data_IF_931227643382
#
_entry.id   IF_931227643382
#
_cell.length_a   1.000
_cell.length_b   1.000
_cell.length_c   1.000
_cell.angle_alpha   90.00
_cell.angle_beta   90.00
_cell.angle_gamma   90.00
#
_symmetry.space_group_name_H-M   'P 1'
#
loop_
_entity.id
_entity.type
_entity.pdbx_description
1 polymer ?
#
# COMPACT_ATOMS: atom_id res chain seq x y z
N UNK A 1 -0.18 -13.38 -17.97
CA UNK A 1 0.26 -11.92 -18.26
C UNK A 1 1.50 -11.95 -17.00
N UNK A 2 1.44 -11.72 -16.32
CA UNK A 2 1.93 -11.93 -14.91
C UNK A 2 3.29 -12.69 -14.84
N UNK A 3 3.03 -13.99 -15.31
CA UNK A 3 4.40 -14.50 -15.33
C UNK A 3 5.36 -14.26 -16.76
N UNK A 4 4.64 -13.92 -17.58
CA UNK A 4 5.64 -13.74 -18.85
C UNK A 4 6.20 -12.35 -18.54
N UNK A 5 6.16 -11.68 -17.82
CA UNK A 5 6.38 -10.26 -17.11
C UNK A 5 7.64 -10.89 -16.16
N UNK A 6 7.14 -11.83 -15.42
CA UNK A 6 8.61 -12.18 -15.07
C UNK A 6 9.43 -13.02 -15.13
N UNK A 7 9.20 -13.75 -16.43
CA UNK A 7 10.41 -14.67 -17.65
C UNK A 7 10.53 -13.60 -18.08
N UNK A 8 10.61 -12.52 -18.82
CA UNK A 8 11.28 -11.61 -19.18
C UNK A 8 11.92 -10.99 -18.45
N UNK A 9 11.45 -10.60 -17.19
CA UNK A 9 12.26 -9.14 -16.38
C UNK A 9 13.72 -9.90 -15.57
N UNK A 10 13.37 -11.41 -15.45
CA UNK A 10 13.96 -12.51 -14.76
C UNK A 10 15.34 -12.15 -15.88
N UNK A 11 15.75 -12.07 -16.70
CA UNK A 11 17.35 -12.16 -17.73
C UNK A 11 17.39 -10.72 -17.76
N UNK A 12 16.31 -9.55 -17.71
CA UNK A 12 17.31 -7.87 -17.78
C UNK A 12 17.38 -7.92 -16.34
N UNK A 13 16.93 -8.66 -15.02
CA UNK A 13 17.40 -8.58 -13.68
C UNK A 13 18.12 -8.98 -13.41
N UNK A 14 18.91 -9.98 -13.93
CA UNK A 14 20.06 -10.78 -13.93
C UNK A 14 21.54 -9.55 -13.50
N UNK A 15 20.90 -8.57 -15.30
CA UNK A 15 22.32 -7.49 -15.41
C UNK A 15 22.20 -6.56 -14.30
N UNK A 16 20.71 -6.43 -13.84
CA UNK A 16 20.76 -4.98 -12.82
C UNK A 16 21.13 -5.81 -11.42
N UNK A 17 21.04 -6.44 -11.22
CA UNK A 17 21.35 -7.55 -10.04
C UNK A 17 22.84 -7.39 -10.01
N UNK A 18 23.76 -7.58 -10.96
CA UNK A 18 24.53 -7.81 -11.37
C UNK A 18 25.38 -5.98 -10.71
N UNK A 19 24.78 -5.49 -11.52
CA UNK A 19 25.23 -3.79 -11.38
C UNK A 19 25.04 -3.60 -9.34
N UNK A 20 24.24 -3.56 -9.04
CA UNK A 20 23.88 -3.74 -7.61
C UNK A 20 24.89 -4.35 -6.38
N UNK A 21 25.88 -5.15 -7.19
CA UNK A 21 26.72 -5.79 -5.78
C UNK A 21 26.29 -5.95 -4.58
N UNK A 22 26.97 -5.46 -3.76
CA UNK A 22 26.85 -5.75 -2.47
C UNK A 22 25.00 -5.35 -1.97
N UNK A 23 24.85 -4.56 -2.55
CA UNK A 23 23.39 -3.52 -2.22
C UNK A 23 22.46 -4.73 -2.44
N UNK A 24 22.61 -6.24 -3.39
CA UNK A 24 21.81 -7.24 -3.11
C UNK A 24 21.58 -7.78 -1.89
N UNK A 25 22.70 -7.36 -0.79
CA UNK A 25 22.50 -7.72 0.96
C UNK A 25 21.34 -7.40 1.34
N UNK A 26 20.82 -5.99 0.82
CA UNK A 26 20.03 -5.69 1.50
C UNK A 26 18.13 -5.79 1.09
N UNK A 27 18.08 -7.25 0.22
CA UNK A 27 17.52 -7.66 -0.29
C UNK A 27 17.11 -8.84 0.86
N UNK A 28 15.92 -8.64 1.11
CA UNK A 28 15.40 -9.92 1.96
C UNK A 28 15.57 -10.89 2.03
N UNK A 29 15.43 -11.50 0.89
CA UNK A 29 15.81 -12.59 -0.01
C UNK A 29 15.93 -12.73 -1.06
N UNK A 30 16.71 -13.21 -2.20
CA UNK A 30 16.76 -13.93 -3.23
C UNK A 30 15.39 -13.57 -3.91
N UNK A 31 14.35 -14.43 -3.54
CA UNK A 31 13.70 -15.03 -4.31
C UNK A 31 12.07 -13.65 -4.25
N UNK A 32 12.79 -12.84 -3.40
CA UNK A 32 11.47 -11.56 -2.97
C UNK A 32 12.14 -10.37 -4.51
N UNK A 33 12.81 -10.61 -4.95
CA UNK A 33 13.98 -9.68 -6.19
C UNK A 33 12.98 -9.79 -7.27
N UNK A 34 11.94 -10.50 -7.77
CA UNK A 34 10.57 -10.25 -8.49
C UNK A 34 9.94 -9.20 -8.16
N UNK A 35 9.47 -9.48 -6.45
CA UNK A 35 8.50 -9.25 -6.11
C UNK A 35 9.01 -7.51 -6.21
N UNK A 36 9.67 -7.04 -6.25
CA UNK A 36 10.09 -6.06 -6.20
C UNK A 36 10.37 -5.12 -7.84
N UNK A 37 10.05 -5.71 -8.52
CA UNK A 37 9.90 -5.55 -10.33
C UNK A 37 8.57 -5.42 -10.85
N UNK A 38 7.23 -5.82 -9.58
CA UNK A 38 6.45 -6.66 -10.10
C UNK A 38 5.30 -4.72 -10.38
N UNK A 39 4.64 -5.30 -11.47
CA UNK A 39 4.11 -3.79 -11.78
C UNK A 39 2.61 -4.13 -10.62
N UNK A 40 2.38 -2.45 -9.95
CA UNK A 40 1.03 -2.12 -9.60
C UNK A 40 -0.06 -2.69 -10.59
N UNK A 41 -1.66 -3.04 -10.70
CA UNK A 41 -2.82 -3.44 -11.38
C UNK A 41 -2.86 -1.79 -11.94
N UNK A 42 -3.33 -0.79 -10.17
CA UNK A 42 -3.27 0.43 -11.11
C UNK A 42 -2.51 1.52 -10.11
N UNK A 43 -1.78 2.21 -10.98
CA UNK A 43 -1.00 3.34 -10.35
C UNK A 43 -1.48 4.56 -10.82
N UNK A 44 -1.19 5.31 -10.09
CA UNK A 44 -1.71 6.45 -10.43
C UNK A 44 -0.21 7.67 -9.81
N UNK A 45 -0.36 8.48 -10.43
CA UNK A 45 1.11 9.53 -10.10
C UNK A 45 0.39 10.89 -10.69
N UNK A 46 0.28 11.64 -9.65
CA UNK A 46 -0.22 13.32 -9.75
C UNK A 46 -1.43 13.85 -9.93
N UNK A 47 -2.71 12.54 -9.82
CA UNK A 47 -3.97 12.38 -10.12
C UNK A 47 -4.60 13.28 -9.28
N UNK A 48 -5.64 14.02 -9.78
CA UNK A 48 -6.70 14.73 -9.06
C UNK A 48 -7.97 14.22 -9.12
N UNK A 49 -9.23 14.17 -7.99
CA UNK A 49 -10.40 14.36 -8.35
C UNK A 49 -10.53 12.86 -9.29
N UNK A 50 -10.28 12.12 -8.62
CA UNK A 50 -10.45 10.58 -9.16
C UNK A 50 -11.48 9.86 -8.58
N UNK A 51 -12.30 9.12 -9.14
CA UNK A 51 -13.16 8.03 -8.43
C UNK A 51 -13.20 6.74 -9.15
N UNK A 52 -13.09 5.98 -8.44
CA UNK A 52 -12.71 4.50 -9.11
C UNK A 52 -14.66 3.61 -8.18
N UNK A 53 -15.54 3.48 -9.15
CA UNK A 53 -16.26 2.78 -8.19
C UNK A 53 -17.12 1.55 -8.93
N UNK A 54 -17.58 0.39 -8.31
CA UNK A 54 -18.24 -0.63 -8.53
C UNK A 54 -17.38 -1.51 -9.57
N UNK A 55 -15.80 -1.52 -9.04
CA UNK A 55 -15.39 -2.57 -10.06
C UNK A 55 -14.25 -3.85 -9.08
N UNK A 56 -14.37 -4.95 -9.50
CA UNK A 56 -13.06 -6.10 -8.89
C UNK A 56 -11.98 -5.73 -10.04
N UNK A 57 -11.15 -5.78 -8.66
CA UNK A 57 -9.82 -5.56 -9.13
C UNK A 57 -8.77 -7.17 -8.67
N UNK A 58 -8.77 -7.86 -9.54
CA UNK A 58 -8.21 -9.38 -9.52
C UNK A 58 -7.06 -9.87 -10.60
N UNK A 59 -6.10 -10.65 -9.69
CA UNK A 59 -4.93 -10.86 -10.17
C UNK A 59 -3.80 -9.54 -10.56
N UNK A 60 -3.65 -8.76 -9.36
CA UNK A 60 -2.84 -8.32 -9.33
C UNK A 60 -1.27 -8.84 -9.62
N UNK A 61 -0.07 -8.48 -9.85
CA UNK A 61 1.10 -8.95 -9.55
C UNK A 61 1.82 -8.19 -8.20
N UNK A 62 1.56 -7.27 -7.90
CA UNK A 62 1.52 -7.26 -6.25
C UNK A 62 0.42 -5.85 -5.73
N UNK A 63 0.57 -4.94 -5.61
CA UNK A 63 -0.45 -3.76 -4.94
C UNK A 63 -1.42 -3.79 -5.79
N UNK A 64 -2.35 -3.39 -5.33
CA UNK A 64 -3.44 -3.24 -6.29
C UNK A 64 -3.81 -2.17 -7.33
N UNK A 65 -4.02 -1.46 -6.01
CA UNK A 65 -4.03 0.40 -6.08
C UNK A 65 -2.55 1.34 -5.34
N UNK A 66 -2.02 1.99 -6.37
CA UNK A 66 -1.10 2.49 -5.49
C UNK A 66 -1.50 4.01 -6.07
N UNK A 67 -1.39 5.39 -5.35
CA UNK A 67 -1.69 6.54 -4.87
C UNK A 67 -0.29 7.23 -4.94
N UNK A 68 0.55 7.90 -6.19
CA UNK A 68 1.57 8.80 -5.33
C UNK A 68 1.08 10.12 -5.71
N UNK A 69 1.62 11.24 -4.64
CA UNK A 69 1.26 12.58 -4.86
C UNK A 69 -0.04 12.85 -5.31
N UNK A 70 -1.00 11.72 -5.18
CA UNK A 70 -2.66 12.25 -5.43
C UNK A 70 -3.08 13.08 -4.81
N UNK A 71 -4.15 13.61 -5.36
CA UNK A 71 -5.59 14.77 -4.18
C UNK A 71 -7.03 14.28 -4.33
N UNK A 72 -7.83 14.51 -3.71
CA UNK A 72 -9.14 13.95 -4.12
C UNK A 72 -9.41 12.55 -4.73
N UNK A 73 -8.74 11.60 -4.07
CA UNK A 73 -9.47 9.93 -4.79
C UNK A 73 -10.17 9.65 -3.68
N UNK A 74 -11.45 9.38 -4.73
CA UNK A 74 -12.42 8.36 -3.65
C UNK A 74 -12.83 7.09 -4.29
N UNK A 75 -12.61 5.96 -3.74
CA UNK A 75 -12.75 4.60 -3.79
C UNK A 75 -13.89 3.86 -3.26
N UNK A 76 -14.71 3.49 -3.93
CA UNK A 76 -16.02 2.80 -3.59
C UNK A 76 -17.14 1.54 -4.05
N UNK A 77 -17.84 0.68 -3.46
CA UNK A 77 -18.26 -0.32 -4.04
C UNK A 77 -17.41 -1.48 -4.62
N UNK A 78 -16.24 -1.14 -4.16
CA UNK A 78 -15.09 -2.31 -5.22
C UNK A 78 -14.30 -3.69 -4.23
N UNK A 79 -14.21 -4.69 -5.19
CA UNK A 79 -13.92 -5.61 -4.65
C UNK A 79 -12.58 -5.98 -4.82
N UNK A 80 -11.60 -5.85 -4.05
CA UNK A 80 -10.18 -6.46 -3.99
C UNK A 80 -9.70 -8.12 -3.91
N UNK A 81 -9.65 -8.65 -4.85
CA UNK A 81 -9.04 -10.12 -4.41
C UNK A 81 -7.38 -10.25 -4.93
N UNK A 82 -6.40 -10.37 -4.23
CA UNK A 82 -5.18 -10.90 -4.56
C UNK A 82 -4.60 -11.75 -3.40
N UNK A 83 -5.33 -12.26 -2.67
CA UNK A 83 -4.94 -13.35 -1.79
C UNK A 83 -4.37 -14.64 -2.54
N UNK A 84 -3.31 -14.81 -2.11
CA UNK A 84 -2.35 -15.73 -2.56
C UNK A 84 -0.92 -15.14 -3.11
N UNK A 85 -1.07 -13.55 -3.42
CA UNK A 85 -0.06 -12.90 -3.88
C UNK A 85 0.46 -11.78 -2.43
N UNK A 86 1.97 -12.26 -2.94
CA UNK A 86 2.87 -12.08 -1.74
C UNK A 86 2.62 -9.57 -2.38
N UNK A 87 3.02 -9.11 -1.17
CA UNK A 87 2.78 -7.90 -1.39
C UNK A 87 1.09 -7.55 -2.06
N UNK A 88 0.12 -8.09 -2.03
CA UNK A 88 -0.65 -8.27 -2.17
C UNK A 88 -1.97 -7.10 -1.97
N UNK A 89 -1.19 -6.05 -1.56
CA UNK A 89 -2.09 -4.45 -0.62
C UNK A 89 -3.13 -4.70 -1.82
N UNK A 90 -4.33 -3.90 -0.85
CA UNK A 90 -5.46 -3.26 -1.64
C UNK A 90 -5.39 -2.03 -1.87
N UNK A 91 -5.29 -1.49 -1.48
CA UNK A 91 -5.15 0.36 -1.59
C UNK A 91 -3.92 0.94 -0.49
N UNK A 92 -3.56 1.69 -1.95
CA UNK A 92 -1.81 2.18 -1.05
C UNK A 92 -2.24 3.76 -1.40
N UNK A 93 -2.32 4.87 -0.34
CA UNK A 93 -2.42 6.03 -0.53
C UNK A 93 -0.66 6.36 -0.08
N UNK A 94 -0.07 6.83 -0.56
CA UNK A 94 1.02 7.58 -1.02
C UNK A 94 1.55 8.50 -0.85
N UNK A 95 1.95 9.45 0.11
CA UNK A 95 2.33 10.61 0.03
C UNK A 95 1.07 11.46 -0.54
N UNK A 96 -0.27 11.35 -0.48
CA UNK A 96 -1.47 11.90 -0.98
C UNK A 96 -2.44 12.65 -0.19
N UNK A 97 -3.15 13.66 -0.65
CA UNK A 97 -4.18 14.34 0.36
C UNK A 97 -5.39 13.72 0.08
N UNK A 98 -6.00 13.67 1.19
CA UNK A 98 -7.77 13.51 1.22
C UNK A 98 -8.05 12.59 0.15
N UNK A 99 -7.93 11.18 0.51
CA UNK A 99 -8.14 10.03 0.11
C UNK A 99 -8.84 9.21 0.96
N UNK A 100 -9.87 8.71 0.45
CA UNK A 100 -11.39 8.41 0.68
C UNK A 100 -11.83 6.70 0.27
N UNK A 101 -12.18 6.00 0.85
CA UNK A 101 -12.21 4.45 0.45
C UNK A 101 -13.27 4.08 1.36
N UNK A 102 -14.69 3.92 1.00
CA UNK A 102 -15.70 2.94 1.68
C UNK A 102 -16.32 1.84 0.39
N UNK A 103 -17.48 0.85 1.13
CA UNK A 103 -18.65 0.31 0.82
C UNK A 103 -17.20 -0.73 -0.25
N UNK A 104 -16.03 -1.08 0.66
CA UNK A 104 -15.18 -2.10 -0.32
C UNK A 104 -15.04 -3.58 0.40
N UNK A 105 -14.76 -4.46 -0.10
CA UNK A 105 -14.43 -5.66 0.26
C UNK A 105 -12.96 -6.29 0.05
N UNK A 106 -12.23 -6.57 0.84
CA UNK A 106 -10.68 -7.02 0.80
C UNK A 106 -10.74 -8.58 1.13
N UNK A 107 -10.16 -9.51 0.29
CA UNK A 107 -9.90 -10.75 0.03
C UNK A 107 -8.10 -10.69 -0.95
N UNK A 108 -7.14 -10.05 0.22
CA UNK A 108 -6.05 -9.56 -0.05
C UNK A 108 -4.39 -10.42 0.51
N UNK A 109 -3.50 -10.43 0.00
CA UNK A 109 -2.43 -11.27 0.31
C UNK A 109 -1.16 -10.40 1.22
N UNK A 110 -1.84 -9.77 1.10
CA UNK A 110 -0.64 -8.27 2.29
C UNK A 110 -2.06 -7.55 3.33
N UNK A 111 -1.94 -6.20 2.99
CA UNK A 111 -2.47 -5.35 3.62
C UNK A 111 -3.98 -4.60 2.87
N UNK A 112 -4.67 -4.77 3.38
CA UNK A 112 -6.11 -4.28 2.82
C UNK A 112 -6.22 -2.82 2.58
N UNK A 113 -5.65 -2.05 3.63
CA UNK A 113 -5.41 -0.69 3.22
C UNK A 113 -3.94 -0.30 3.68
N UNK A 114 -3.27 0.28 3.16
CA UNK A 114 -1.78 0.53 4.20
C UNK A 114 -1.29 2.11 3.49
N UNK A 115 -1.60 3.10 4.42
CA UNK A 115 -1.13 4.02 4.08
C UNK A 115 0.18 4.44 4.77
N UNK A 116 0.87 5.21 3.38
CA UNK A 116 2.93 5.22 3.04
C UNK A 116 2.44 7.07 2.31
N UNK A 117 3.81 7.20 3.24
CA UNK A 117 4.59 8.60 3.00
C UNK A 117 6.15 8.35 2.62
N UNK A 118 6.11 7.02 1.35
CA UNK A 118 7.65 6.87 0.77
C UNK A 118 8.38 6.44 1.92
N UNK A 119 9.52 6.10 1.61
CA UNK A 119 10.74 5.39 2.30
C UNK A 119 11.81 6.01 2.48
N UNK A 120 12.33 6.12 3.50
CA UNK A 120 13.91 6.84 3.50
C UNK A 120 14.77 6.04 2.66
N UNK A 121 16.18 6.87 2.81
CA UNK A 121 16.34 8.66 2.28
C UNK A 121 14.69 9.09 1.40
N UNK A 122 14.77 8.59 0.78
CA UNK A 122 13.71 9.86 -0.31
C UNK A 122 12.67 10.35 0.33
N UNK A 123 11.77 9.47 0.70
CA UNK A 123 10.68 10.05 1.42
C UNK A 123 10.89 11.16 2.66
N UNK A 124 12.09 11.08 3.41
CA UNK A 124 12.58 12.32 3.90
C UNK A 124 12.95 13.51 3.13
N UNK A 125 13.83 13.39 2.22
CA UNK A 125 13.75 14.17 1.15
C UNK A 125 12.25 15.22 0.47
N UNK A 126 12.03 14.16 0.06
CA UNK A 126 10.93 14.53 -0.32
C UNK A 126 9.88 14.81 0.35
N UNK A 127 9.51 14.73 1.97
CA UNK A 127 8.90 15.14 2.67
C UNK A 127 7.34 15.68 2.44
N UNK A 128 6.48 14.67 1.97
CA UNK A 128 5.07 14.90 1.04
C UNK A 128 4.47 14.28 2.39
N UNK A 129 3.63 14.32 3.42
CA UNK A 129 3.23 13.15 3.87
C UNK A 129 1.68 12.91 3.00
N UNK A 130 1.29 11.68 3.81
CA UNK A 130 -0.15 11.34 3.40
C UNK A 130 -1.46 11.93 4.56
N UNK A 131 -2.34 12.68 3.90
CA UNK A 131 -3.04 13.34 4.83
C UNK A 131 -4.85 13.26 4.33
N UNK A 132 -5.55 13.23 5.59
CA UNK A 132 -7.17 13.32 5.62
C UNK A 132 -7.73 12.01 4.97
N UNK A 133 -6.84 10.75 5.27
CA UNK A 133 -7.16 9.68 4.85
C UNK A 133 -8.80 9.16 5.42
N UNK A 134 -9.36 8.79 5.16
CA UNK A 134 -11.12 8.03 5.58
C UNK A 134 -10.96 6.40 5.12
N UNK A 135 -11.41 5.64 5.79
CA UNK A 135 -11.43 4.50 5.72
C UNK A 135 -12.88 4.07 6.23
N UNK A 136 -13.92 3.48 6.01
CA UNK A 136 -15.00 3.51 6.26
C UNK A 136 -16.40 2.22 5.76
N UNK A 137 -16.94 1.67 6.25
CA UNK A 137 -18.09 0.85 5.72
C UNK A 137 -17.09 -0.57 4.65
N UNK A 138 -15.82 -0.76 5.59
CA UNK A 138 -15.58 -1.71 4.52
C UNK A 138 -14.67 -2.98 5.39
N UNK A 139 -15.07 -3.85 4.76
CA UNK A 139 -14.88 -5.62 5.25
C UNK A 139 -13.56 -6.32 4.75
N UNK A 140 -13.05 -6.88 5.29
CA UNK A 140 -11.78 -7.79 5.66
C UNK A 140 -12.08 -9.22 5.20
N UNK A 141 -12.32 -9.73 4.37
CA UNK A 141 -12.59 -11.30 4.14
C UNK A 141 -11.19 -12.30 4.49
N UNK A 142 -10.13 -11.74 4.23
CA UNK A 142 -9.19 -12.09 4.29
C UNK A 142 -7.93 -11.23 3.71
N UNK A 143 -6.94 -11.29 4.72
CA UNK A 143 -5.59 -10.17 4.45
C UNK A 143 -4.32 -9.47 6.27
N UNK A 144 -4.54 -8.75 6.22
CA UNK A 144 -3.55 -8.16 7.07
C UNK A 144 -4.00 -7.03 8.06
N UNK A 145 -5.57 -6.70 7.38
CA UNK A 145 -5.98 -5.28 7.68
C UNK A 145 -5.53 -3.93 7.00
N UNK A 146 -6.41 -2.92 8.11
CA UNK A 146 -5.55 -1.49 7.75
C UNK A 146 -4.41 -1.28 8.14
N UNK A 147 -3.47 -1.20 7.65
CA UNK A 147 -2.18 -0.72 8.38
C UNK A 147 -1.70 0.98 7.80
N UNK A 148 -1.16 1.85 8.86
CA UNK A 148 -0.35 2.93 8.52
C UNK A 148 1.78 2.03 8.48
N UNK A 149 1.85 2.60 7.09
CA UNK A 149 3.34 2.51 7.51
C UNK A 149 3.68 0.85 5.84
N UNK A 150 4.64 0.54 6.65
CA UNK A 150 5.72 0.47 7.13
C UNK A 150 6.39 1.87 6.25
N UNK A 151 6.61 2.27 5.11
CA UNK A 151 6.95 3.34 4.44
C UNK A 151 6.05 4.62 4.82
N UNK A 152 6.57 5.59 5.97
CA UNK A 152 6.19 6.76 6.43
C UNK A 152 7.00 7.67 6.56
N UNK A 153 7.69 7.86 6.02
CA UNK A 153 9.72 8.72 6.19
C UNK A 153 8.80 10.36 5.79
N UNK A 154 7.68 10.71 4.66
CA UNK A 154 7.33 11.80 4.66
C UNK A 154 5.76 12.44 5.98
N UNK A 155 5.75 11.35 6.35
CA UNK A 155 5.01 11.94 7.62
C UNK A 155 3.33 11.47 7.27
N UNK A 156 2.14 10.64 8.59
CA UNK A 156 1.00 10.78 8.12
C UNK A 156 -0.02 11.67 8.84
N UNK A 157 -1.12 12.15 8.69
CA UNK A 157 -1.36 12.94 9.38
C UNK A 157 -3.19 12.48 9.31
N UNK A 158 -4.07 12.95 10.38
CA UNK A 158 -5.65 13.06 10.00
C UNK A 158 -6.25 11.93 9.20
N UNK A 159 -5.96 10.98 9.60
CA UNK A 159 -6.48 9.45 9.51
C UNK A 159 -8.04 9.03 10.07
N UNK A 160 -9.04 8.63 9.67
CA UNK A 160 -10.13 8.41 10.71
C UNK A 160 -10.59 7.05 9.45
N UNK A 161 -10.68 6.03 10.68
CA UNK A 161 -11.44 4.54 10.52
C UNK A 161 -12.65 4.35 11.35
N UNK A 162 -13.40 4.19 10.37
CA UNK A 162 -14.97 3.57 11.41
C UNK A 162 -15.77 2.46 10.64
N UNK A 163 -16.36 1.74 11.38
CA UNK A 163 -17.39 0.79 10.70
C UNK A 163 -17.13 0.09 9.92
N UNK A 164 -15.46 -0.30 10.25
CA UNK A 164 -15.21 -1.39 9.36
C UNK A 164 -14.92 -2.82 10.33
N UNK A 165 -15.40 -3.76 9.32
CA UNK A 165 -15.61 -5.22 9.38
C UNK A 165 -14.22 -6.00 9.05
N UNK A 166 -12.91 -6.21 10.38
CA UNK A 166 -11.93 -6.41 9.93
C UNK A 166 -11.79 -8.11 10.59
N UNK A 167 -13.04 -8.65 11.09
CA UNK A 167 -12.53 -10.22 11.91
C UNK A 167 -11.66 -11.03 11.11
N UNK A 168 -11.85 -11.17 9.73
CA UNK A 168 -11.22 -12.27 8.85
C UNK A 168 -9.57 -11.74 9.10
N UNK A 169 -9.50 -10.52 8.86
CA UNK A 169 -7.86 -9.91 8.93
C UNK A 169 -6.71 -10.60 10.11
N UNK A 170 -5.15 -10.76 9.87
CA UNK A 170 -4.61 -10.72 10.35
C UNK A 170 -4.30 -9.90 11.81
N UNK A 171 -4.52 -8.64 11.49
CA UNK A 171 -4.50 -7.71 12.42
C UNK A 171 -5.79 -6.60 12.67
N UNK A 172 -6.53 -6.29 13.13
CA UNK A 172 -7.63 -5.53 12.59
C UNK A 172 -7.31 -3.89 12.47
N UNK A 173 -6.42 -3.17 12.90
CA UNK A 173 -5.83 -2.31 12.77
C UNK A 173 -3.92 -2.39 13.14
N UNK A 174 -2.93 -1.82 12.55
CA UNK A 174 -1.36 -2.20 12.47
C UNK A 174 -0.98 -0.64 12.46
N UNK A 175 0.02 -0.06 12.87
CA UNK A 175 0.99 0.88 12.77
C UNK A 175 2.30 -0.06 12.82
N UNK A 176 3.52 -0.06 11.43
CA UNK A 176 4.24 -0.38 11.18
C UNK A 176 5.44 0.82 11.33
N UNK A 177 6.43 0.07 11.76
CA UNK A 177 7.81 1.27 11.64
C UNK A 177 8.84 0.48 11.77
N UNK A 178 9.83 0.87 10.86
CA UNK A 178 11.00 0.47 10.44
C UNK A 178 12.43 1.20 11.28
N UNK A 179 13.71 0.71 11.80
CA UNK A 179 14.67 1.50 11.93
C UNK A 179 14.99 2.55 10.78
N UNK A 180 14.27 2.40 9.93
CA UNK A 180 14.94 3.02 8.65
C UNK A 180 13.64 3.95 7.99
N UNK A 181 13.01 4.33 9.06
CA UNK A 181 11.63 5.51 8.97
C UNK A 181 12.16 6.01 10.28
N UNK A 182 12.10 7.72 9.72
CA UNK A 182 11.95 8.86 10.51
C UNK A 182 11.15 8.53 11.65
N UNK A 183 11.63 8.69 13.18
CA UNK A 183 10.60 8.84 14.04
C UNK A 183 9.16 9.90 13.57
N UNK A 184 7.93 9.51 14.22
CA UNK A 184 7.07 10.68 14.06
C UNK A 184 6.09 10.35 15.32
N UNK A 185 5.69 11.41 15.62
CA UNK A 185 5.31 11.40 17.01
C UNK A 185 3.64 10.73 16.76
N UNK A 186 3.45 9.47 17.21
CA UNK A 186 2.23 8.95 17.39
C UNK A 186 0.81 9.92 18.22
N UNK A 187 0.41 10.69 17.74
CA UNK A 187 -0.80 11.41 18.29
C UNK A 187 -1.89 9.89 18.89
N UNK A 188 -1.70 9.15 19.99
CA UNK A 188 -3.16 8.94 19.48
C UNK A 188 -4.65 9.29 20.00
N UNK A 189 -5.45 9.30 19.29
CA UNK A 189 -7.02 10.02 19.97
C UNK A 189 -7.27 9.37 20.47
N UNK A 190 -8.09 10.38 21.43
CA UNK A 190 -8.52 10.14 22.63
C UNK A 190 -10.09 9.86 22.59
N UNK A 191 -9.77 8.67 22.55
CA UNK A 191 -11.26 7.30 22.64
C UNK A 191 -12.27 7.91 23.86
N UNK A 192 -13.35 8.65 23.36
CA UNK A 192 -14.37 8.98 24.33
C UNK A 192 -14.71 7.68 24.10
N UNK A 193 -15.04 6.60 25.49
CA UNK A 193 -16.69 5.53 25.26
C UNK A 193 -17.20 6.49 25.60
#
# INVERSE_FOLDING_TARGET
LAERIIASETENLKDYLASLGDKIKECEKPETIPARVRPRLINMSNCQNVELAGVTLRGGACWNIHMIYCDHVVTHGCTFYSHGIWNGDGWDPDSSLDCVIFDCVFNTGDDSVSIKSGKNPQGNEVNIPTKGVRVFDCRCTMGHGITIGSEMSGGVEDVKIWDCDMEAALCGFEIKGTATVSYTHLTLPTIRL
#
